data_IF_495625213581
#
_entry.id   IF_495625213581
#
_cell.length_a   1.000
_cell.length_b   1.000
_cell.length_c   1.000
_cell.angle_alpha   90.00
_cell.angle_beta   90.00
_cell.angle_gamma   90.00
#
_symmetry.space_group_name_H-M   'P 1'
#
loop_
_entity.id
_entity.type
_entity.pdbx_description
1 polymer ?
#
# COMPACT_ATOMS: atom_id res chain seq x y z
N UNK A 1 -8.02 -7.04 24.51
CA UNK A 1 -6.72 -7.97 24.43
C UNK A 1 -5.20 -6.52 24.47
N UNK A 2 -4.64 -6.99 25.40
CA UNK A 2 -3.17 -5.86 25.47
C UNK A 2 -2.32 -5.84 24.13
N UNK A 3 -2.19 -4.83 23.32
CA UNK A 3 -0.98 -4.92 22.15
C UNK A 3 0.24 -4.77 22.36
N UNK A 4 0.76 -4.60 21.52
CA UNK A 4 2.44 -4.42 21.34
C UNK A 4 2.67 -3.45 22.15
N UNK A 5 1.57 -2.04 21.77
CA UNK A 5 1.80 -0.68 21.99
C UNK A 5 2.49 0.03 21.20
N UNK A 6 3.37 -0.51 19.68
CA UNK A 6 3.85 0.05 19.26
C UNK A 6 3.62 1.53 18.45
N UNK A 7 2.26 1.26 18.04
CA UNK A 7 1.52 2.36 17.42
C UNK A 7 0.46 3.17 18.69
N UNK A 8 0.43 4.59 18.67
CA UNK A 8 -1.26 5.42 19.35
C UNK A 8 -2.42 4.63 19.38
N UNK A 9 -2.84 3.73 19.01
CA UNK A 9 -4.07 3.32 18.56
C UNK A 9 -4.67 2.30 19.20
N UNK A 10 -5.85 1.73 18.96
CA UNK A 10 -7.15 0.74 20.02
C UNK A 10 -7.51 0.59 18.64
N UNK A 11 -7.46 -0.95 18.59
CA UNK A 11 -8.43 -1.84 17.26
C UNK A 11 -9.90 -2.70 18.04
N UNK A 12 -10.57 -2.87 17.86
CA UNK A 12 -11.65 -3.23 17.94
C UNK A 12 -12.31 -4.47 16.62
N UNK A 13 -11.76 -5.86 16.52
CA UNK A 13 -12.67 -6.60 15.83
C UNK A 13 -14.06 -6.25 15.34
N UNK A 14 -14.40 -6.73 14.05
CA UNK A 14 -15.95 -6.57 13.55
C UNK A 14 -15.77 -8.09 13.22
N UNK A 15 -17.26 -8.09 13.09
CA UNK A 15 -17.89 -9.46 13.15
C UNK A 15 -17.70 -9.45 11.32
N UNK A 16 -17.79 -8.22 10.75
CA UNK A 16 -17.44 -7.74 8.94
C UNK A 16 -16.61 -7.83 8.37
N UNK A 17 -15.75 -8.11 7.48
CA UNK A 17 -14.57 -7.85 6.61
C UNK A 17 -14.67 -6.75 5.49
N UNK A 18 -13.68 -5.59 5.86
CA UNK A 18 -13.76 -4.98 5.25
C UNK A 18 -12.80 -5.50 3.83
N UNK A 19 -13.21 -4.77 2.17
CA UNK A 19 -12.79 -5.39 1.28
C UNK A 19 -13.21 -4.30 0.17
N UNK A 20 -11.65 -3.26 0.19
CA UNK A 20 -12.08 -2.07 -0.58
C UNK A 20 -11.08 -1.50 -1.44
N UNK A 21 -10.91 -1.47 -2.74
CA UNK A 21 -10.02 -0.59 -3.47
C UNK A 21 -10.08 0.51 -3.09
N UNK A 22 -8.63 0.98 -3.13
CA UNK A 22 -8.51 2.35 -2.52
C UNK A 22 -7.36 2.99 -3.73
N UNK A 23 -7.38 4.75 -3.67
CA UNK A 23 -6.86 5.04 -3.50
C UNK A 23 -6.87 6.51 -3.36
N UNK A 24 -5.78 7.75 -3.59
CA UNK A 24 -5.49 8.85 -2.85
C UNK A 24 -4.06 9.10 -2.72
N UNK A 25 -4.58 10.27 -1.67
CA UNK A 25 -3.07 10.96 -1.43
C UNK A 25 -2.89 10.48 0.16
N UNK A 26 -1.38 9.82 0.80
CA UNK A 26 -0.64 9.54 1.71
C UNK A 26 -1.24 10.99 2.86
N UNK A 27 -1.96 11.35 3.86
CA UNK A 27 -2.07 11.82 5.00
C UNK A 27 -0.53 12.17 5.66
N UNK A 28 -0.75 13.39 6.09
CA UNK A 28 0.38 13.80 6.95
C UNK A 28 1.32 12.57 8.08
N UNK A 29 2.19 12.65 7.72
CA UNK A 29 3.26 11.42 8.04
C UNK A 29 4.26 12.23 8.83
N UNK A 30 4.31 11.73 10.23
CA UNK A 30 5.56 12.15 11.20
C UNK A 30 6.76 11.19 10.83
N UNK A 31 7.84 11.35 11.73
CA UNK A 31 8.98 11.15 11.16
C UNK A 31 10.13 10.75 10.59
N UNK A 32 10.74 9.99 10.15
CA UNK A 32 11.77 9.99 9.47
C UNK A 32 11.01 9.75 8.00
N UNK A 33 10.00 9.11 7.69
CA UNK A 33 9.40 9.01 6.48
C UNK A 33 8.37 10.03 5.86
N UNK A 34 8.03 11.49 6.77
CA UNK A 34 7.40 12.39 6.56
C UNK A 34 7.31 12.56 4.48
N UNK A 35 8.32 12.12 4.27
CA UNK A 35 8.18 12.40 3.00
C UNK A 35 6.91 11.75 2.35
N UNK A 36 6.68 10.80 2.38
CA UNK A 36 5.32 10.31 2.43
C UNK A 36 3.96 11.05 2.49
N UNK A 37 4.37 12.05 3.11
CA UNK A 37 2.73 12.88 3.18
C UNK A 37 2.81 13.57 2.04
N UNK A 38 1.31 13.32 0.91
CA UNK A 38 0.93 13.68 -0.33
C UNK A 38 1.61 13.05 -1.34
N UNK A 39 2.37 12.09 -0.83
CA UNK A 39 2.20 10.91 -2.20
C UNK A 39 0.78 10.13 -2.51
N UNK A 40 0.59 10.11 -4.06
CA UNK A 40 0.07 9.17 -4.55
C UNK A 40 -0.20 7.47 -3.72
N UNK A 41 -1.12 6.87 -3.75
CA UNK A 41 -1.26 5.65 -3.24
C UNK A 41 -2.55 4.66 -4.72
N UNK A 42 -2.14 3.66 -4.51
CA UNK A 42 -3.18 2.81 -5.09
C UNK A 42 -3.22 1.73 -4.58
N UNK A 43 -4.31 1.42 -3.97
CA UNK A 43 -3.69 -0.30 -3.23
C UNK A 43 -5.37 -0.92 -2.91
N UNK A 44 -5.42 -1.57 -1.82
CA UNK A 44 -6.89 -2.19 -1.12
C UNK A 44 -6.74 -2.36 0.24
N UNK A 45 -7.82 -2.01 0.68
CA UNK A 45 -7.94 -2.50 2.24
C UNK A 45 -8.73 -4.05 2.90
N UNK A 46 -8.16 -5.56 3.55
CA UNK A 46 -8.73 -5.91 3.84
C UNK A 46 -8.32 -6.11 5.06
N UNK A 47 -9.50 -5.81 5.77
CA UNK A 47 -9.37 -6.10 7.55
C UNK A 47 -10.72 -6.27 8.22
N UNK A 48 -10.55 -6.35 9.59
CA UNK A 48 -11.88 -6.77 10.17
C UNK A 48 -11.76 -6.07 11.40
N UNK A 49 -10.72 -5.30 11.79
CA UNK A 49 -10.79 -4.47 12.52
C UNK A 49 -11.26 -2.82 12.60
N UNK A 50 -11.63 -2.15 13.27
CA UNK A 50 -11.79 -0.58 13.29
C UNK A 50 -11.01 -0.59 14.23
N UNK A 51 -9.55 1.09 13.69
CA UNK A 51 -8.62 1.49 14.76
C UNK A 51 -9.35 2.86 15.20
N UNK A 52 -9.16 3.01 15.98
CA UNK A 52 -8.73 4.62 16.45
C UNK A 52 -8.06 5.11 17.09
N UNK A 53 -7.35 6.13 17.63
CA UNK A 53 -6.66 7.00 18.13
C UNK A 53 -6.80 6.35 19.71
N UNK A 54 -5.54 6.04 20.49
CA UNK A 54 -6.08 5.76 22.04
C UNK A 54 -6.06 7.10 22.77
N UNK A 55 -7.30 6.80 24.05
CA UNK A 55 -7.28 8.03 25.03
C UNK A 55 -6.08 8.51 25.38
N UNK A 56 -4.85 7.84 25.30
CA UNK A 56 -3.98 7.71 26.08
C UNK A 56 -3.18 8.90 24.91
N UNK A 57 -3.57 8.66 23.82
CA UNK A 57 -2.35 9.90 22.40
C UNK A 57 -3.17 11.15 22.83
N UNK A 58 -4.79 11.22 22.74
CA UNK A 58 -5.20 12.53 22.55
C UNK A 58 -4.44 13.47 23.87
N UNK A 59 -4.39 12.83 24.76
CA UNK A 59 -3.80 13.63 26.27
C UNK A 59 -2.83 14.02 26.33
N UNK A 60 -1.61 13.76 25.11
CA UNK A 60 -0.32 13.91 25.08
C UNK A 60 -0.20 14.84 24.09
N UNK A 61 -1.11 16.04 23.11
CA UNK A 61 -1.40 16.53 22.00
C UNK A 61 -0.74 16.33 20.63
N UNK A 62 -0.57 15.02 20.28
CA UNK A 62 -0.09 14.26 18.99
C UNK A 62 -1.14 13.98 18.04
N UNK A 63 -2.44 14.54 18.37
CA UNK A 63 -3.33 14.68 17.83
C UNK A 63 -4.67 15.61 17.88
N UNK A 64 -3.98 16.58 18.69
CA UNK A 64 -5.06 18.03 18.54
C UNK A 64 -6.17 18.75 17.32
N UNK A 65 -5.62 18.10 16.11
CA UNK A 65 -6.29 18.50 14.95
C UNK A 65 -6.99 17.24 14.06
N UNK A 66 -6.97 16.25 14.66
CA UNK A 66 -7.31 15.29 13.95
C UNK A 66 -9.01 14.49 14.75
N UNK A 67 -10.11 15.47 13.62
CA UNK A 67 -11.28 14.77 13.84
C UNK A 67 -11.27 12.71 13.82
N UNK A 68 -11.23 11.75 14.66
CA UNK A 68 -11.42 10.53 15.42
C UNK A 68 -11.04 9.64 14.03
N UNK A 69 -10.91 10.03 12.75
CA UNK A 69 -10.16 9.38 11.69
C UNK A 69 -9.41 8.73 11.64
N UNK A 70 -8.67 7.94 11.46
CA UNK A 70 -7.00 7.32 11.66
C UNK A 70 -6.55 7.66 9.99
N UNK A 71 -5.49 8.50 9.89
CA UNK A 71 -4.57 8.46 8.46
C UNK A 71 -4.63 7.36 7.86
N UNK A 72 -4.40 7.28 6.67
CA UNK A 72 -3.77 5.73 6.16
C UNK A 72 -2.49 5.48 6.38
N UNK A 73 -1.61 6.12 6.67
CA UNK A 73 -0.93 6.05 7.37
C UNK A 73 -0.36 6.33 8.78
N UNK A 74 -0.33 6.15 9.67
CA UNK A 74 -0.47 6.17 11.63
C UNK A 74 1.41 6.10 11.76
N UNK A 75 1.76 6.86 12.53
CA UNK A 75 3.62 6.91 12.70
C UNK A 75 3.33 7.14 14.09
N UNK A 76 4.15 6.60 14.94
CA UNK A 76 4.78 6.88 16.28
C UNK A 76 5.00 8.22 16.45
N UNK A 77 5.41 9.25 15.51
CA UNK A 77 6.34 10.17 15.42
C UNK A 77 7.69 9.74 15.07
N UNK A 78 8.57 8.15 15.24
CA UNK A 78 9.84 8.06 15.33
C UNK A 78 10.18 7.27 14.06
N UNK A 79 9.97 6.26 14.69
CA UNK A 79 10.47 5.07 13.57
C UNK A 79 9.41 3.78 13.41
N UNK A 80 7.92 3.50 13.85
CA UNK A 80 7.21 2.41 13.22
C UNK A 80 6.01 3.27 13.14
N UNK A 81 5.84 2.95 11.65
CA UNK A 81 4.30 3.31 10.99
C UNK A 81 3.65 1.69 10.69
N UNK A 82 2.64 2.19 10.81
CA UNK A 82 1.30 0.80 10.35
C UNK A 82 0.46 1.68 9.43
N UNK A 83 -0.47 0.86 8.43
CA UNK A 83 -1.32 1.29 7.55
C UNK A 83 -2.37 0.08 6.74
N UNK A 84 -3.26 0.13 7.02
CA UNK A 84 -4.09 -0.78 6.34
C UNK A 84 -3.93 -1.08 4.62
N UNK A 85 -3.82 -0.01 4.31
CA UNK A 85 -3.50 -0.03 2.60
C UNK A 85 -2.33 -1.43 2.80
N UNK A 86 -2.78 -2.31 1.86
CA UNK A 86 -1.90 -2.96 1.09
C UNK A 86 -1.75 -2.69 -0.26
N UNK A 87 -0.31 -2.68 -1.03
CA UNK A 87 -0.01 -1.76 -2.20
C UNK A 87 0.84 -0.89 -1.98
N UNK A 88 0.68 0.25 -0.58
CA UNK A 88 0.83 1.63 -0.69
C UNK A 88 1.88 2.42 -1.04
N UNK A 89 3.57 0.75 -1.15
CA UNK A 89 4.59 1.38 -1.41
C UNK A 89 4.83 0.51 -3.39
N UNK A 90 3.20 0.74 -4.20
CA UNK A 90 3.46 0.21 -5.59
C UNK A 90 3.75 1.33 -6.35
N UNK A 91 3.52 2.40 -5.85
CA UNK A 91 3.45 3.19 -7.02
C UNK A 91 5.20 3.82 -6.59
N UNK A 92 5.50 4.52 -7.71
CA UNK A 92 7.05 4.68 -7.95
C UNK A 92 7.25 6.02 -6.84
N UNK A 93 6.86 6.99 -6.51
CA UNK A 93 7.02 7.88 -5.77
C UNK A 93 7.02 7.44 -4.29
N UNK A 94 6.22 6.54 -3.51
CA UNK A 94 6.40 6.22 -2.46
C UNK A 94 7.28 5.40 -2.09
N UNK A 95 7.84 4.38 -3.13
CA UNK A 95 8.96 3.81 -3.41
C UNK A 95 9.93 4.36 -3.06
N UNK A 96 9.71 5.48 -4.12
CA UNK A 96 11.15 6.47 -4.68
C UNK A 96 11.59 6.89 -3.04
N UNK A 97 10.85 7.40 -1.97
CA UNK A 97 10.88 7.65 -0.75
C UNK A 97 11.84 6.93 0.19
N UNK A 98 10.99 5.88 0.14
CA UNK A 98 11.70 4.79 0.86
C UNK A 98 13.33 4.36 0.65
N UNK A 99 13.45 4.75 -0.88
CA UNK A 99 14.91 3.97 -1.70
C UNK A 99 15.89 5.75 -0.85
N UNK A 100 15.53 6.37 -1.47
CA UNK A 100 15.86 7.87 -0.89
C UNK A 100 16.63 8.43 0.70
N UNK A 101 15.41 7.86 1.70
CA UNK A 101 15.58 7.68 3.12
C UNK A 101 16.97 6.56 3.11
N UNK A 102 16.73 5.52 2.48
CA UNK A 102 17.87 4.31 3.08
C UNK A 102 18.92 5.06 2.27
N UNK A 103 19.20 4.54 1.43
CA UNK A 103 20.55 5.92 0.22
C UNK A 103 21.26 6.89 1.16
N UNK A 104 20.39 7.70 1.76
CA UNK A 104 20.64 9.16 2.05
C UNK A 104 21.79 8.70 3.67
N UNK A 105 20.71 7.41 4.23
CA UNK A 105 21.38 6.91 5.73
C UNK A 105 22.61 6.11 5.76
N UNK A 106 22.87 5.94 4.23
CA UNK A 106 24.02 4.67 4.08
C UNK A 106 25.30 5.57 3.43
N UNK A 107 24.93 6.64 2.85
CA UNK A 107 25.80 7.66 1.85
C UNK A 107 25.90 6.65 0.45
N UNK A 108 25.09 6.59 0.14
CA UNK A 108 25.25 5.70 -1.42
C UNK A 108 23.95 6.80 -2.02
N UNK A 109 24.27 7.00 -3.43
CA UNK A 109 24.21 7.80 -4.29
C UNK A 109 23.24 7.14 -5.18
N UNK A 110 22.06 7.34 -4.79
CA UNK A 110 21.47 6.58 -5.96
C UNK A 110 20.96 7.60 -7.04
N UNK A 111 21.99 7.02 -8.27
CA UNK A 111 21.44 7.37 -9.46
C UNK A 111 19.93 7.78 -9.70
N UNK A 112 19.90 8.44 -10.77
CA UNK A 112 18.22 8.90 -10.92
C UNK A 112 17.89 7.88 -12.14
N UNK A 113 18.28 6.53 -11.94
CA UNK A 113 17.43 5.38 -12.68
C UNK A 113 16.22 5.47 -12.33
N UNK A 114 15.05 5.15 -13.02
CA UNK A 114 13.74 5.32 -13.43
C UNK A 114 13.50 4.19 -12.12
N UNK A 115 12.37 4.73 -10.91
CA UNK A 115 12.13 3.63 -10.08
C UNK A 115 10.61 3.37 -10.77
N UNK A 116 10.93 1.98 -11.63
CA UNK A 116 9.56 1.60 -12.08
C UNK A 116 8.46 1.05 -11.47
N UNK A 117 7.29 2.03 -11.86
CA UNK A 117 5.90 1.57 -10.69
C UNK A 117 5.98 -0.20 -11.18
N UNK A 118 5.35 -0.46 -10.05
CA UNK A 118 5.34 -2.16 -9.42
C UNK A 118 3.60 -2.19 -10.82
N UNK A 119 2.97 -1.62 -10.95
CA UNK A 119 2.46 -2.13 -11.96
C UNK A 119 2.36 -1.97 -13.47
N UNK A 120 3.48 -0.63 -13.79
CA UNK A 120 4.02 -1.02 -14.93
C UNK A 120 5.44 -2.32 -15.13
N UNK A 121 5.58 -2.68 -14.15
CA UNK A 121 6.13 -3.84 -13.85
C UNK A 121 5.62 -4.85 -14.57
N UNK A 122 4.41 -5.30 -13.34
CA UNK A 122 3.31 -6.28 -13.68
C UNK A 122 2.94 -6.53 -15.30
N UNK A 123 2.41 -5.01 -15.92
CA UNK A 123 1.77 -5.37 -17.05
C UNK A 123 3.15 -5.74 -18.34
N UNK A 124 4.23 -5.32 -18.17
CA UNK A 124 5.66 -6.09 -19.06
C UNK A 124 5.92 -7.41 -18.57
N UNK A 125 5.02 -8.09 -17.36
CA UNK A 125 5.51 -9.24 -16.92
C UNK A 125 4.03 -10.17 -18.14
N UNK A 126 2.96 -9.51 -17.47
CA UNK A 126 1.88 -10.03 -18.62
C UNK A 126 2.22 -10.22 -19.56
N UNK A 127 2.40 -9.37 -20.45
CA UNK A 127 2.82 -8.94 -21.89
C UNK A 127 3.50 -10.32 -21.66
N UNK A 128 4.56 -10.41 -21.74
CA UNK A 128 5.60 -12.01 -21.59
C UNK A 128 4.98 -12.68 -22.05
N UNK A 129 4.08 -13.45 -20.95
CA UNK A 129 3.19 -14.08 -20.43
C UNK A 129 2.46 -14.56 -21.74
N UNK A 130 1.98 -13.92 -22.06
CA UNK A 130 0.93 -13.81 -23.46
C UNK A 130 1.33 -14.09 -24.59
N UNK A 131 2.95 -13.05 -25.21
CA UNK A 131 3.55 -13.88 -26.05
C UNK A 131 4.04 -15.38 -25.66
N UNK A 132 4.43 -15.63 -24.53
CA UNK A 132 4.84 -17.47 -24.71
C UNK A 132 4.18 -18.28 -24.69
N UNK A 133 2.79 -17.72 -24.11
CA UNK A 133 1.61 -18.95 -24.77
C UNK A 133 0.89 -18.72 -25.93
N UNK A 134 1.47 -17.59 -26.93
CA UNK A 134 1.33 -17.35 -28.08
C UNK A 134 1.99 -18.29 -28.99
N UNK A 135 3.08 -18.45 -28.47
CA UNK A 135 4.20 -19.01 -29.16
C UNK A 135 4.19 -20.39 -28.94
N UNK A 136 3.53 -21.11 -28.07
CA UNK A 136 3.94 -22.56 -27.05
C UNK A 136 2.43 -23.54 -27.33
N UNK A 137 1.06 -22.11 -27.80
CA UNK A 137 -0.29 -23.04 -27.47
C UNK A 137 -0.87 -22.68 -29.33
N UNK A 138 -1.40 -24.06 -29.62
CA UNK A 138 -2.35 -23.17 -30.09
C UNK A 138 -3.63 -22.36 -30.26
N UNK A 139 -3.67 -21.20 -30.34
CA UNK A 139 -4.51 -19.94 -29.78
C UNK A 139 -5.96 -20.20 -30.62
N UNK A 140 -5.83 -20.60 -31.48
CA UNK A 140 -7.12 -21.10 -32.56
C UNK A 140 -7.94 -22.40 -31.30
N UNK A 141 -7.44 -23.34 -31.31
CA UNK A 141 -7.54 -24.21 -30.47
C UNK A 141 -8.66 -23.45 -29.12
N UNK A 142 -7.72 -22.88 -28.30
CA UNK A 142 -7.71 -22.16 -27.37
C UNK A 142 -9.09 -21.60 -27.40
N UNK A 143 -9.27 -20.50 -28.27
CA UNK A 143 -10.26 -19.63 -28.94
C UNK A 143 -11.62 -20.15 -29.28
N UNK A 144 -11.67 -21.74 -30.18
CA UNK A 144 -13.05 -22.25 -30.37
C UNK A 144 -13.30 -23.07 -28.82
N UNK A 145 -12.37 -23.65 -28.02
CA UNK A 145 -13.10 -24.03 -26.55
C UNK A 145 -13.93 -22.68 -25.58
N UNK A 146 -13.38 -21.93 -25.94
CA UNK A 146 -14.16 -20.72 -25.24
C UNK A 146 -15.24 -20.28 -25.91
N UNK A 147 -15.47 -20.47 -27.12
CA UNK A 147 -16.50 -20.11 -28.46
C UNK A 147 -17.43 -21.06 -27.34
N UNK A 148 -17.12 -22.37 -27.65
CA UNK A 148 -18.48 -23.68 -27.27
C UNK A 148 -18.63 -23.50 -25.86
N UNK A 149 -17.89 -23.00 -24.86
CA UNK A 149 -18.50 -23.00 -23.56
C UNK A 149 -19.36 -21.54 -23.24
N UNK A 150 -19.55 -21.20 -23.80
CA UNK A 150 -20.51 -19.85 -23.53
C UNK A 150 -22.04 -20.46 -24.68
N UNK A 151 -22.42 -21.64 -24.26
CA UNK A 151 -23.85 -21.71 -25.48
C UNK A 151 -24.51 -23.02 -24.09
N UNK A 152 -24.01 -23.30 -23.25
CA UNK A 152 -24.20 -24.03 -22.16
C UNK A 152 -24.70 -23.55 -20.83
#
# INVERSE_FOLDING_TARGET
MRGMELLPIDTVLKDSKTRLQTSGEIAHVDGVLNRLSGCHFLGYEIHMGKSAYSAASEEQGACADRKNELNNVISDGRNVYGSYIHGIFDTAEAARVIVDYIADKKGIDVNDSAIVSYKSFKEKQYDRLADTLREYLDMDAVYGMLREARYD
#
